data_IF_519227426395
#
_entry.id   IF_519227426395
#
_cell.length_a   1.000
_cell.length_b   1.000
_cell.length_c   1.000
_cell.angle_alpha   90.00
_cell.angle_beta   90.00
_cell.angle_gamma   90.00
#
_symmetry.space_group_name_H-M   'P 1'
#
loop_
_entity.id
_entity.type
_entity.pdbx_description
1 polymer ?
#
# COMPACT_ATOMS: atom_id res chain seq x y z
N UNK A 1 18.21 -33.77 -45.02
CA UNK A 1 18.92 -33.13 -44.64
C UNK A 1 18.62 -32.45 -43.27
N UNK A 2 20.00 -32.59 -42.42
CA UNK A 2 19.84 -32.27 -41.11
C UNK A 2 19.78 -30.34 -40.88
N UNK A 3 19.38 -30.34 -39.82
CA UNK A 3 19.90 -29.33 -38.54
C UNK A 3 19.51 -27.96 -38.76
N UNK A 4 19.29 -27.74 -37.53
CA UNK A 4 18.26 -25.83 -37.40
C UNK A 4 18.13 -26.26 -35.69
N UNK A 5 19.01 -26.71 -34.93
CA UNK A 5 18.24 -26.97 -33.37
C UNK A 5 18.98 -25.52 -32.81
N UNK A 6 17.93 -24.16 -32.77
CA UNK A 6 18.29 -23.44 -32.52
C UNK A 6 18.49 -23.58 -31.18
N UNK A 7 19.88 -23.72 -30.07
CA UNK A 7 19.98 -23.44 -28.72
C UNK A 7 19.04 -22.21 -27.80
N UNK A 8 18.20 -22.78 -27.16
CA UNK A 8 17.70 -21.99 -26.53
C UNK A 8 18.64 -21.43 -25.31
N UNK A 9 18.89 -20.58 -25.49
CA UNK A 9 19.32 -20.08 -24.38
C UNK A 9 18.29 -19.91 -23.12
N UNK A 10 18.54 -20.56 -21.92
CA UNK A 10 18.17 -20.60 -20.79
C UNK A 10 17.89 -19.39 -19.82
N UNK A 11 16.49 -18.84 -20.70
CA UNK A 11 15.85 -17.51 -20.00
C UNK A 11 15.70 -17.58 -18.46
N UNK A 12 16.16 -16.70 -17.66
CA UNK A 12 15.70 -16.77 -16.22
C UNK A 12 14.47 -16.59 -15.90
N UNK A 13 13.57 -16.28 -16.55
CA UNK A 13 12.31 -15.95 -16.62
C UNK A 13 11.42 -16.84 -17.83
N UNK A 14 10.05 -17.52 -16.79
CA UNK A 14 9.41 -18.12 -17.24
C UNK A 14 8.39 -17.93 -18.70
N UNK A 15 8.03 -18.74 -19.46
CA UNK A 15 7.75 -18.55 -20.84
C UNK A 15 6.92 -17.91 -20.57
N UNK A 16 6.20 -16.64 -21.67
CA UNK A 16 4.65 -16.41 -21.16
C UNK A 16 3.23 -17.62 -21.68
N UNK A 17 2.74 -17.94 -20.54
CA UNK A 17 1.71 -18.69 -20.69
C UNK A 17 1.02 -18.67 -22.14
N UNK A 18 1.32 -19.70 -23.32
CA UNK A 18 1.45 -19.89 -24.37
C UNK A 18 -0.03 -19.83 -25.01
N UNK A 19 -0.75 -20.58 -24.48
CA UNK A 19 -2.65 -21.03 -24.36
C UNK A 19 -3.02 -19.72 -24.65
N UNK A 20 -2.50 -18.17 -23.88
CA UNK A 20 -3.01 -16.67 -23.99
C UNK A 20 -2.73 -16.05 -25.24
N UNK A 21 -1.31 -16.16 -25.01
CA UNK A 21 -0.63 -15.51 -26.62
C UNK A 21 -1.34 -16.07 -27.50
N UNK A 22 -1.46 -17.86 -28.46
CA UNK A 22 -1.78 -17.75 -29.42
C UNK A 22 -2.86 -17.63 -30.01
N UNK A 23 -3.88 -17.52 -29.00
CA UNK A 23 -4.96 -16.56 -29.47
C UNK A 23 -5.40 -15.19 -29.82
N UNK A 24 -4.33 -14.27 -29.54
CA UNK A 24 -3.90 -12.71 -30.05
C UNK A 24 -3.01 -12.89 -31.17
N UNK A 25 -4.05 -13.46 -32.69
CA UNK A 25 -3.19 -13.29 -33.85
C UNK A 25 -3.92 -11.86 -34.35
N UNK A 26 -3.43 -11.31 -35.69
CA UNK A 26 -4.10 -10.30 -36.27
C UNK A 26 -5.52 -10.63 -36.52
N UNK A 27 -5.61 -11.58 -37.04
CA UNK A 27 -6.68 -12.20 -37.51
C UNK A 27 -7.80 -12.20 -36.67
N UNK A 28 -7.29 -13.01 -35.70
CA UNK A 28 -8.33 -12.89 -34.63
C UNK A 28 -8.84 -11.61 -34.12
N UNK A 29 -7.92 -11.06 -33.84
CA UNK A 29 -8.30 -9.42 -33.22
C UNK A 29 -9.66 -8.56 -34.13
N UNK A 30 -8.88 -8.78 -35.60
CA UNK A 30 -10.00 -8.17 -36.51
C UNK A 30 -11.23 -8.65 -36.24
N UNK A 31 -11.68 -9.96 -36.67
CA UNK A 31 -12.79 -10.92 -36.17
C UNK A 31 -13.49 -10.63 -35.04
N UNK A 32 -12.84 -10.27 -33.85
CA UNK A 32 -13.07 -9.96 -32.57
C UNK A 32 -13.25 -11.55 -31.54
N UNK A 33 -12.61 -12.31 -32.32
CA UNK A 33 -12.49 -13.61 -31.59
C UNK A 33 -11.00 -13.61 -30.80
N UNK A 34 -10.59 -12.99 -30.54
CA UNK A 34 -9.23 -12.71 -29.30
C UNK A 34 -10.66 -12.58 -27.91
N UNK A 35 -10.21 -13.31 -26.69
CA UNK A 35 -10.75 -13.83 -25.76
C UNK A 35 -10.74 -12.55 -24.89
N UNK A 36 -12.21 -11.74 -24.43
CA UNK A 36 -11.77 -10.40 -23.52
C UNK A 36 -10.82 -11.08 -22.53
N UNK A 37 -10.42 -9.55 -21.34
CA UNK A 37 -9.63 -10.45 -20.25
C UNK A 37 -10.65 -10.84 -19.37
N UNK A 38 -9.78 -11.95 -18.49
CA UNK A 38 -10.36 -12.74 -17.47
C UNK A 38 -11.31 -11.81 -16.78
N UNK A 39 -12.56 -11.93 -16.14
CA UNK A 39 -13.47 -11.25 -15.17
C UNK A 39 -12.51 -11.07 -13.95
N UNK A 40 -13.10 -9.74 -13.21
CA UNK A 40 -12.17 -9.37 -11.99
C UNK A 40 -12.54 -10.94 -10.81
N UNK A 41 -11.69 -11.18 -10.22
CA UNK A 41 -11.74 -11.73 -9.14
C UNK A 41 -12.56 -11.29 -8.32
N UNK A 42 -14.20 -12.07 -7.54
CA UNK A 42 -15.00 -11.46 -6.82
C UNK A 42 -14.54 -11.99 -5.60
N UNK A 43 -14.20 -13.21 -5.41
CA UNK A 43 -14.12 -13.88 -4.58
C UNK A 43 -12.68 -13.81 -3.67
N UNK A 44 -12.22 -15.20 -2.80
CA UNK A 44 -11.13 -15.66 -2.21
C UNK A 44 -9.91 -15.56 -3.70
N UNK A 45 -8.52 -14.29 -3.52
CA UNK A 45 -7.32 -14.91 -4.54
C UNK A 45 -5.98 -15.11 -3.29
N UNK A 46 -5.45 -15.92 -4.02
CA UNK A 46 -4.47 -15.99 -3.27
C UNK A 46 -3.09 -15.72 -3.80
N UNK A 47 -2.20 -14.71 -2.93
CA UNK A 47 -1.19 -13.62 -3.47
C UNK A 47 -0.12 -13.93 -2.94
N UNK A 48 1.65 -14.84 -3.35
CA UNK A 48 2.49 -14.52 -2.57
C UNK A 48 2.22 -15.04 -1.35
N UNK A 49 1.22 -16.76 -1.42
CA UNK A 49 1.04 -17.45 0.12
C UNK A 49 0.10 -17.07 0.95
N UNK A 50 -0.62 -15.96 0.88
CA UNK A 50 -1.18 -15.05 1.20
C UNK A 50 -2.79 -15.02 0.29
N UNK A 51 -3.80 -15.76 1.51
CA UNK A 51 -5.22 -15.42 1.18
C UNK A 51 -5.26 -14.10 1.26
N UNK A 52 -6.15 -13.77 0.47
CA UNK A 52 -7.16 -12.36 0.44
C UNK A 52 -8.21 -11.98 -0.14
N UNK A 53 -9.52 -11.88 0.38
CA UNK A 53 -10.80 -11.86 0.44
C UNK A 53 -11.16 -10.74 -0.39
N UNK A 54 -11.60 -10.56 -1.46
CA UNK A 54 -12.20 -8.98 -2.12
C UNK A 54 -12.97 -7.49 -1.40
N UNK A 55 -13.54 -8.49 -0.16
CA UNK A 55 -14.49 -7.59 0.88
C UNK A 55 -13.69 -7.17 2.07
N UNK A 56 -12.49 -8.01 1.80
CA UNK A 56 -11.65 -7.64 4.05
C UNK A 56 -11.42 -6.26 3.66
N UNK A 57 -11.47 -5.96 4.91
CA UNK A 57 -10.94 -4.44 4.99
C UNK A 57 -9.20 -4.63 4.71
N UNK A 58 -8.57 -3.58 3.89
CA UNK A 58 -7.68 -3.18 3.44
C UNK A 58 -6.58 -3.55 4.58
N UNK A 59 -6.73 -3.52 5.82
CA UNK A 59 -6.10 -3.49 7.17
C UNK A 59 -7.26 -4.62 7.83
N UNK A 60 -6.41 -5.42 7.57
CA UNK A 60 -7.03 -7.16 8.98
C UNK A 60 -7.22 -6.49 10.24
N UNK A 61 -8.34 -6.69 11.08
CA UNK A 61 -8.15 -5.90 12.60
C UNK A 61 -7.24 -6.39 13.33
N UNK A 62 -6.95 -5.74 14.24
CA UNK A 62 -6.04 -6.76 15.22
C UNK A 62 -6.46 -7.99 15.93
N UNK A 63 -8.03 -8.16 16.15
CA UNK A 63 -8.48 -8.85 16.39
C UNK A 63 -9.18 -10.66 15.54
N UNK A 64 -8.38 -10.38 14.22
CA UNK A 64 -8.52 -11.39 13.43
C UNK A 64 -6.82 -12.26 13.77
N UNK A 65 -5.82 -11.54 14.30
CA UNK A 65 -4.51 -12.20 14.77
C UNK A 65 -4.78 -12.54 16.20
N UNK A 66 -5.70 -12.35 16.98
CA UNK A 66 -5.71 -12.74 18.18
C UNK A 66 -5.07 -11.78 19.51
N UNK A 67 -5.06 -10.40 18.42
CA UNK A 67 -4.07 -9.43 19.44
C UNK A 67 -5.62 -8.68 20.48
N UNK A 68 -5.71 -8.14 21.83
CA UNK A 68 -6.23 -7.96 22.36
C UNK A 68 -5.91 -6.23 21.88
N UNK A 69 -6.92 -5.63 21.43
CA UNK A 69 -7.30 -4.10 21.64
C UNK A 69 -6.76 -3.63 22.80
N UNK A 70 -5.68 -2.43 22.37
CA UNK A 70 -5.81 -1.55 23.45
C UNK A 70 -6.03 0.07 23.71
N UNK A 71 -6.98 0.15 22.71
CA UNK A 71 -7.74 1.26 22.61
C UNK A 71 -9.39 1.18 22.92
N UNK A 72 -9.83 2.09 23.31
CA UNK A 72 -11.39 2.17 22.98
C UNK A 72 -11.70 2.33 21.71
N UNK A 73 -13.12 2.01 20.99
CA UNK A 73 -13.45 2.46 19.99
C UNK A 73 -13.44 3.58 19.03
N UNK A 74 -13.75 4.72 19.98
CA UNK A 74 -13.41 5.91 19.59
C UNK A 74 -12.18 6.82 20.22
N UNK A 75 -11.14 6.86 19.71
CA UNK A 75 -10.20 7.51 20.06
C UNK A 75 -9.10 8.42 19.36
N UNK A 76 -8.80 9.19 19.56
CA UNK A 76 -7.78 10.47 19.34
C UNK A 76 -6.41 9.33 18.69
N UNK A 77 -6.62 9.15 17.33
CA UNK A 77 -5.08 8.44 16.08
C UNK A 77 -3.91 9.19 16.86
N UNK A 78 -3.97 11.01 16.95
CA UNK A 78 -2.67 11.19 17.67
C UNK A 78 -2.34 11.14 18.80
N UNK A 79 -3.40 11.04 20.05
CA UNK A 79 -2.81 10.88 21.27
C UNK A 79 -2.38 9.17 21.29
N UNK A 80 -2.80 8.98 20.87
CA UNK A 80 -3.41 7.03 20.93
C UNK A 80 -1.83 6.95 20.66
N UNK A 81 -1.03 7.33 19.43
CA UNK A 81 0.15 7.11 18.85
C UNK A 81 1.18 7.96 20.11
N UNK A 82 1.01 8.66 20.45
CA UNK A 82 1.96 9.16 21.65
C UNK A 82 2.08 8.51 22.24
N UNK A 83 1.05 7.72 22.92
CA UNK A 83 1.06 6.88 24.14
C UNK A 83 1.45 5.65 24.03
N UNK A 84 1.32 5.27 22.83
CA UNK A 84 2.19 3.82 22.47
C UNK A 84 3.31 4.56 22.04
N UNK A 85 4.03 5.54 21.49
CA UNK A 85 5.82 5.95 21.72
C UNK A 85 6.53 5.70 22.87
N UNK A 86 5.35 6.63 24.21
CA UNK A 86 6.20 6.92 25.11
C UNK A 86 5.92 5.21 25.78
N UNK A 87 4.83 4.21 25.62
CA UNK A 87 4.85 2.92 26.01
C UNK A 87 6.50 2.32 25.57
N UNK A 88 6.86 2.41 24.34
CA UNK A 88 7.78 1.96 23.32
C UNK A 88 8.81 2.14 24.53
N UNK A 89 9.21 3.45 24.57
CA UNK A 89 10.22 4.28 25.02
C UNK A 89 10.82 3.31 26.61
N UNK A 90 9.50 3.29 27.25
CA UNK A 90 9.39 2.83 28.84
C UNK A 90 9.88 1.48 28.77
N UNK A 91 9.43 0.83 27.49
CA UNK A 91 9.67 -1.08 27.36
C UNK A 91 11.44 -1.24 27.12
N UNK A 92 11.46 0.08 26.52
CA UNK A 92 13.03 -0.23 25.86
C UNK A 92 14.33 -0.01 26.92
N UNK A 93 13.69 1.08 27.78
CA UNK A 93 14.42 1.28 29.01
C UNK A 93 14.43 0.22 30.16
N UNK A 94 13.25 -0.59 30.23
CA UNK A 94 13.33 -1.22 31.21
C UNK A 94 14.08 -2.75 30.28
N UNK A 95 13.98 -3.11 29.70
CA UNK A 95 14.90 -3.97 28.51
C UNK A 95 16.15 -3.63 28.63
N UNK A 96 17.01 -2.42 28.40
CA UNK A 96 18.04 -2.13 28.69
C UNK A 96 18.78 -2.53 30.40
N UNK A 97 17.60 -1.81 31.23
CA UNK A 97 18.11 -2.27 32.24
C UNK A 97 18.42 -3.51 33.08
N UNK A 98 17.06 -4.55 32.30
CA UNK A 98 17.23 -6.00 32.61
C UNK A 98 18.20 -6.49 32.16
N UNK A 99 19.16 -6.31 31.28
CA UNK A 99 20.43 -6.85 30.32
C UNK A 99 21.82 -5.88 31.12
N UNK A 100 21.95 -4.89 31.83
CA UNK A 100 22.38 -4.22 32.85
C UNK A 100 22.70 -5.28 33.86
N UNK A 101 21.78 -5.71 34.70
CA UNK A 101 21.56 -6.50 35.76
C UNK A 101 21.96 -7.58 35.80
N UNK A 102 20.74 -8.68 34.80
CA UNK A 102 20.93 -9.80 34.56
C UNK A 102 20.87 -10.58 33.42
N UNK A 103 21.25 -10.31 32.38
CA UNK A 103 21.33 -10.58 30.94
C UNK A 103 20.63 -12.59 30.45
N UNK A 104 20.79 -13.26 31.37
CA UNK A 104 20.32 -14.38 31.22
C UNK A 104 18.98 -14.40 31.74
N UNK A 105 18.44 -13.59 32.62
CA UNK A 105 17.04 -13.77 32.41
C UNK A 105 15.87 -13.68 31.36
N UNK A 106 14.92 -15.13 31.76
CA UNK A 106 13.58 -14.98 30.86
C UNK A 106 12.77 -14.01 30.63
N UNK A 107 13.03 -12.77 31.84
CA UNK A 107 12.11 -11.31 31.10
C UNK A 107 13.01 -10.62 30.56
N UNK A 108 13.71 -11.06 29.76
CA UNK A 108 14.43 -10.44 28.36
C UNK A 108 13.76 -10.49 27.15
N UNK A 109 13.53 -12.29 27.09
CA UNK A 109 12.03 -12.42 26.04
C UNK A 109 10.87 -11.92 26.56
N UNK A 110 10.45 -12.06 27.48
CA UNK A 110 9.65 -11.28 28.05
C UNK A 110 9.04 -9.89 27.25
N UNK A 111 10.00 -9.13 28.02
CA UNK A 111 9.93 -7.73 27.07
C UNK A 111 10.48 -7.36 25.40
N UNK A 112 10.87 -8.42 25.29
CA UNK A 112 11.13 -8.60 23.81
C UNK A 112 9.45 -8.38 23.34
N UNK A 113 9.16 -9.62 23.31
CA UNK A 113 8.07 -9.97 23.10
C UNK A 113 6.82 -8.59 23.13
N UNK A 114 6.90 -8.12 24.21
CA UNK A 114 5.88 -6.64 24.67
C UNK A 114 6.37 -5.95 23.82
N UNK A 115 7.28 -5.84 23.51
CA UNK A 115 8.13 -4.27 22.44
C UNK A 115 6.95 -4.55 21.13
N UNK A 116 7.73 -5.74 20.21
CA UNK A 116 7.65 -6.47 19.56
C UNK A 116 5.71 -6.32 18.92
N UNK A 117 4.76 -6.92 20.39
CA UNK A 117 3.41 -6.30 20.72
C UNK A 117 3.13 -4.87 20.28
N UNK A 118 4.02 -4.03 20.84
CA UNK A 118 3.83 -2.38 20.65
C UNK A 118 4.53 -1.99 19.86
N UNK A 119 4.91 -2.66 18.79
CA UNK A 119 4.91 -1.96 17.09
C UNK A 119 3.97 -2.80 16.14
N UNK A 120 3.59 -3.68 16.58
CA UNK A 120 2.67 -4.42 15.66
C UNK A 120 1.15 -3.50 15.89
N UNK A 121 1.17 -2.98 17.09
CA UNK A 121 -0.22 -1.82 17.37
C UNK A 121 -0.07 -0.65 16.69
N UNK A 122 1.48 -0.23 16.87
CA UNK A 122 1.39 1.11 16.14
C UNK A 122 1.24 1.07 14.78
N UNK A 123 1.90 -0.06 13.96
CA UNK A 123 1.82 -0.21 12.52
C UNK A 123 -0.03 -0.28 12.22
N UNK A 124 -0.54 -0.97 12.93
CA UNK A 124 -2.02 -0.77 12.62
C UNK A 124 -2.79 0.51 12.91
N UNK A 125 -2.45 1.17 14.03
CA UNK A 125 -2.80 2.57 14.14
C UNK A 125 -2.05 3.44 13.19
N UNK A 126 -1.15 3.62 12.77
CA UNK A 126 -0.62 4.18 11.28
C UNK A 126 -1.47 3.80 10.08
N UNK A 127 -1.57 2.29 10.10
CA UNK A 127 -2.15 1.76 8.97
C UNK A 127 -3.74 2.40 9.10
N UNK A 128 -4.76 2.36 9.89
CA UNK A 128 -6.21 2.70 9.91
C UNK A 128 -6.24 4.10 9.49
N UNK A 129 -4.70 4.95 9.59
CA UNK A 129 -4.86 6.48 8.97
C UNK A 129 -4.43 6.47 7.77
N UNK A 130 -3.86 5.98 6.95
CA UNK A 130 -3.95 5.79 5.45
C UNK A 130 -4.77 6.62 4.89
N UNK A 131 -6.27 5.78 5.01
CA UNK A 131 -7.09 6.60 4.19
C UNK A 131 -7.30 7.87 4.47
N UNK A 132 -7.62 8.64 5.36
CA UNK A 132 -8.00 9.73 6.19
C UNK A 132 -6.64 10.50 5.02
N UNK A 133 -5.24 10.24 5.33
CA UNK A 133 -3.96 10.67 4.55
C UNK A 133 -4.21 10.76 3.12
N UNK A 134 -4.82 10.29 2.68
CA UNK A 134 -4.91 9.90 1.07
C UNK A 134 -6.32 10.96 0.97
N UNK A 135 -7.17 10.91 1.48
CA UNK A 135 -8.25 12.36 1.27
C UNK A 135 -7.73 13.48 1.51
N UNK A 136 -6.62 13.80 2.23
CA UNK A 136 -6.41 15.43 2.91
C UNK A 136 -4.97 15.39 1.83
N UNK A 137 -4.56 14.39 1.23
CA UNK A 137 -3.59 14.42 -0.13
C UNK A 137 -4.34 14.48 -1.55
N UNK A 138 -6.04 14.43 -1.55
CA UNK A 138 -6.81 14.62 -2.45
C UNK A 138 -7.21 15.82 -2.93
N UNK A 139 -7.56 16.47 -1.44
CA UNK A 139 -7.94 17.79 -1.35
C UNK A 139 -6.83 18.60 -1.72
N UNK A 140 -5.58 18.33 -1.17
CA UNK A 140 -4.66 19.73 -1.36
C UNK A 140 -4.47 19.54 -2.63
N UNK A 141 -4.29 18.65 -3.28
CA UNK A 141 -4.38 18.61 -4.98
C UNK A 141 -5.46 18.58 -5.50
N UNK A 142 -6.65 18.98 -5.54
CA UNK A 142 -8.09 19.39 -6.13
C UNK A 142 -7.53 21.00 -6.06
N UNK A 143 -7.60 21.74 -4.67
CA UNK A 143 -6.73 22.89 -4.44
C UNK A 143 -6.09 23.87 -5.08
N UNK A 144 -4.69 22.80 -5.33
CA UNK A 144 -3.84 23.41 -6.04
C UNK A 144 -4.09 23.50 -7.58
N UNK A 145 -4.77 22.31 -8.28
CA UNK A 145 -5.41 22.49 -9.36
C UNK A 145 -6.10 23.76 -9.91
N UNK A 146 -7.37 23.61 -8.56
CA UNK A 146 -7.97 25.00 -9.10
C UNK A 146 -7.45 25.84 -8.72
N UNK A 147 -6.61 26.30 -8.12
CA UNK A 147 -5.67 27.69 -8.26
C UNK A 147 -5.00 27.83 -9.53
N UNK A 148 -4.14 26.88 -9.70
CA UNK A 148 -3.67 26.75 -11.27
C UNK A 148 -4.38 27.56 -12.62
N UNK A 149 -6.10 26.72 -12.66
CA UNK A 149 -6.81 27.40 -13.24
C UNK A 149 -7.22 28.78 -13.22
N UNK A 150 -7.28 29.24 -12.12
CA UNK A 150 -7.58 30.55 -12.12
C UNK A 150 -6.71 31.29 -12.54
N UNK A 151 -5.74 31.28 -12.16
CA UNK A 151 -4.03 31.63 -12.39
C UNK A 151 -4.08 31.81 -13.87
N UNK A 152 -4.39 31.01 -14.88
CA UNK A 152 -4.50 30.48 -15.69
C UNK A 152 -5.29 31.16 -17.09
N UNK A 153 -6.48 31.51 -16.41
CA UNK A 153 -7.50 32.26 -16.74
C UNK A 153 -7.39 33.49 -16.55
N UNK A 154 -7.13 34.25 -15.40
CA UNK A 154 -6.34 35.83 -15.28
C UNK A 154 -5.40 36.19 -16.19
N UNK A 155 -4.19 34.96 -16.48
CA UNK A 155 -2.93 35.77 -17.41
C UNK A 155 -3.73 35.68 -18.71
N UNK A 156 -4.60 34.80 -19.26
CA UNK A 156 -5.65 34.58 -20.20
C UNK A 156 -6.09 36.04 -20.56
N UNK A 157 -6.72 36.38 -19.75
CA UNK A 157 -7.61 37.59 -19.53
C UNK A 157 -6.90 38.45 -19.46
N UNK A 158 -5.67 38.78 -19.05
CA UNK A 158 -4.43 40.29 -19.15
C UNK A 158 -4.06 40.31 -20.79
N UNK A 159 -3.44 38.79 -21.20
CA UNK A 159 -3.13 38.70 -22.25
C UNK A 159 -3.88 39.32 -23.46
N UNK A 160 -5.32 39.21 -23.47
CA UNK A 160 -6.18 39.17 -24.34
C UNK A 160 -6.29 40.56 -24.07
N UNK A 161 -6.43 41.37 -23.44
CA UNK A 161 -6.87 42.49 -23.19
C UNK A 161 -5.50 43.65 -23.28
N UNK A 162 -4.57 43.13 -23.01
CA UNK A 162 -3.28 44.28 -23.80
C UNK A 162 -3.17 43.95 -25.31
N UNK A 163 -3.53 43.16 -25.76
CA UNK A 163 -3.02 42.67 -27.31
C UNK A 163 -4.39 43.62 -27.93
N UNK A 164 -5.51 43.72 -27.55
CA UNK A 164 -6.82 44.35 -28.05
C UNK A 164 -6.58 45.93 -27.39
N UNK A 165 -5.64 46.66 -26.59
CA UNK A 165 -5.79 47.99 -26.56
C UNK A 165 -4.71 48.71 -27.28
N UNK A 166 -3.64 47.21 -27.89
CA UNK A 166 -2.50 47.83 -28.85
C UNK A 166 -2.63 47.95 -30.42
N UNK A 167 -3.87 47.61 -30.85
CA UNK A 167 -4.81 47.69 -32.16
C UNK A 167 -5.66 48.96 -32.08
#
# INVERSE_FOLDING_TARGET
MAEGEGEAGVSAMPLPPMQFVSQYTTENVSRGLAPPPPPPITDQYSMFGSDYQVDDQIIRPLESQGIRRLHPDKFDHKLELKKLNHSILVNFLDLLDILIKSPNTPRREEKIDDLNLLFIHMHHLINEYRPHQARETLRVMMEVQKRQRLETADRSVITLTCTLTLT
#
